data_IF_106207933240
#
_entry.id   IF_106207933240
#
_cell.length_a   1.000
_cell.length_b   1.000
_cell.length_c   1.000
_cell.angle_alpha   90.00
_cell.angle_beta   90.00
_cell.angle_gamma   90.00
#
_symmetry.space_group_name_H-M   'P 1'
#
loop_
_entity.id
_entity.type
_entity.pdbx_description
1 polymer ?
#
# COMPACT_ATOMS: atom_id res chain seq x y z
N UNK A 1 -15.67 -24.16 12.73
CA UNK A 1 -15.73 -24.28 11.30
C UNK A 1 -15.68 -25.95 11.60
N UNK A 2 -15.61 -26.52 12.51
CA UNK A 2 -15.92 -28.32 12.73
C UNK A 2 -17.21 -28.25 12.61
N UNK A 3 -18.35 -27.51 13.14
CA UNK A 3 -19.26 -27.29 12.93
C UNK A 3 -20.01 -27.59 11.58
N UNK A 4 -19.45 -26.90 10.80
CA UNK A 4 -19.30 -26.30 9.04
C UNK A 4 -19.85 -27.90 8.14
N UNK A 5 -20.25 -27.82 7.47
CA UNK A 5 -20.27 -29.11 6.55
C UNK A 5 -19.05 -29.06 5.94
N UNK A 6 -18.62 -30.33 5.50
CA UNK A 6 -16.74 -30.25 4.93
C UNK A 6 -16.83 -29.54 3.55
N UNK A 7 -17.61 -29.44 2.60
CA UNK A 7 -17.69 -28.51 1.85
C UNK A 7 -17.57 -26.74 1.84
N UNK A 8 -18.06 -26.75 3.12
CA UNK A 8 -18.09 -25.32 4.13
C UNK A 8 -16.87 -25.05 4.36
N UNK A 9 -16.25 -25.67 4.76
CA UNK A 9 -14.68 -25.51 5.63
C UNK A 9 -14.00 -24.77 4.68
N UNK A 10 -13.31 -23.40 5.14
CA UNK A 10 -12.80 -23.11 4.49
C UNK A 10 -11.51 -23.90 4.18
N UNK A 11 -10.33 -24.49 4.32
CA UNK A 11 -9.93 -25.23 3.41
C UNK A 11 -10.10 -25.98 2.39
N UNK A 12 -11.15 -26.80 2.55
CA UNK A 12 -12.11 -27.74 2.04
C UNK A 12 -12.37 -26.97 0.66
N UNK A 13 -13.47 -25.81 0.93
CA UNK A 13 -13.60 -24.62 0.09
C UNK A 13 -12.58 -24.38 -1.01
N UNK A 14 -11.44 -23.66 -0.27
CA UNK A 14 -9.68 -23.34 -0.92
C UNK A 14 -9.63 -24.71 -2.10
N UNK A 15 -9.45 -25.77 -1.50
CA UNK A 15 -8.91 -26.87 -2.25
C UNK A 15 -9.70 -27.34 -3.70
N UNK A 16 -10.88 -27.19 -3.15
CA UNK A 16 -11.82 -27.40 -4.52
C UNK A 16 -12.55 -26.35 -5.45
N UNK A 17 -12.23 -25.38 -4.52
CA UNK A 17 -12.94 -23.84 -5.44
C UNK A 17 -12.43 -22.87 -6.06
N UNK A 18 -10.97 -23.17 -5.10
CA UNK A 18 -9.81 -21.90 -5.75
C UNK A 18 -9.80 -20.94 -4.04
N UNK A 19 -8.85 -20.14 -4.48
CA UNK A 19 -8.92 -18.87 -3.63
C UNK A 19 -10.15 -17.71 -3.88
N UNK A 20 -10.70 -17.42 -5.14
CA UNK A 20 -11.56 -16.88 -5.82
C UNK A 20 -12.93 -16.90 -4.96
N UNK A 21 -12.91 -18.03 -4.55
CA UNK A 21 -14.78 -18.73 -3.81
C UNK A 21 -14.85 -17.91 -2.26
N UNK A 22 -13.77 -17.57 -1.49
CA UNK A 22 -13.52 -17.36 -0.16
C UNK A 22 -14.31 -16.34 -0.33
N UNK A 23 -14.42 -15.89 0.98
CA UNK A 23 -14.59 -14.47 1.48
C UNK A 23 -13.24 -14.37 2.06
N UNK A 24 -13.06 -13.02 2.56
CA UNK A 24 -11.82 -12.39 3.24
C UNK A 24 -11.65 -12.76 4.43
N UNK A 25 -13.18 -13.17 5.22
CA UNK A 25 -13.07 -13.77 6.68
C UNK A 25 -12.51 -14.92 6.60
N UNK A 26 -12.51 -16.09 5.69
CA UNK A 26 -12.53 -17.53 5.52
C UNK A 26 -10.77 -17.20 4.74
N UNK A 27 -10.24 -16.79 4.09
CA UNK A 27 -8.82 -16.32 4.29
C UNK A 27 -8.21 -15.60 5.03
N UNK A 28 -8.58 -15.29 5.96
CA UNK A 28 -7.63 -14.64 6.74
C UNK A 28 -7.78 -15.61 7.93
N UNK A 29 -8.79 -16.75 8.48
CA UNK A 29 -9.23 -17.63 9.38
C UNK A 29 -8.42 -18.63 8.85
N UNK A 30 -7.93 -18.88 7.70
CA UNK A 30 -7.20 -20.20 6.99
C UNK A 30 -5.34 -19.98 7.25
N UNK A 31 -4.92 -18.28 7.42
CA UNK A 31 -3.64 -17.97 7.73
C UNK A 31 -3.49 -18.01 9.18
N UNK A 32 -4.67 -17.52 10.17
CA UNK A 32 -4.98 -17.82 11.66
C UNK A 32 -4.88 -19.10 12.23
N UNK A 33 -5.17 -19.93 11.56
CA UNK A 33 -5.56 -21.28 11.85
C UNK A 33 -6.40 -21.32 13.19
N UNK A 34 -6.74 -21.20 13.69
CA UNK A 34 -7.52 -21.24 15.52
C UNK A 34 -8.06 -20.24 15.84
N UNK A 35 -9.13 -19.85 16.52
CA UNK A 35 -9.94 -19.28 17.02
C UNK A 35 -9.06 -18.92 18.79
N UNK A 36 -9.57 -18.19 19.76
CA UNK A 36 -9.48 -18.29 21.10
C UNK A 36 -10.77 -18.86 21.73
N UNK A 37 -10.21 -18.87 23.18
CA UNK A 37 -10.99 -19.47 23.74
C UNK A 37 -12.43 -18.68 23.49
N UNK A 38 -13.76 -19.06 23.74
CA UNK A 38 -15.24 -18.58 23.26
C UNK A 38 -15.53 -17.82 21.92
N UNK A 39 -14.11 -18.08 21.16
CA UNK A 39 -14.11 -17.23 19.96
C UNK A 39 -13.73 -18.17 18.65
N UNK A 40 -14.72 -18.26 17.52
CA UNK A 40 -14.22 -19.45 16.80
C UNK A 40 -13.29 -18.64 15.84
N UNK A 41 -12.18 -19.26 14.84
CA UNK A 41 -11.15 -18.53 13.93
C UNK A 41 -12.11 -17.74 12.53
N UNK A 42 -13.44 -17.98 12.41
CA UNK A 42 -13.96 -16.82 11.73
C UNK A 42 -14.51 -16.03 12.31
N UNK A 43 -14.96 -15.82 13.30
CA UNK A 43 -15.28 -14.80 14.09
C UNK A 43 -13.64 -13.94 14.51
N UNK A 44 -12.60 -14.29 14.53
CA UNK A 44 -11.83 -13.72 15.13
C UNK A 44 -10.90 -13.35 13.78
N UNK A 45 -11.28 -13.60 12.51
CA UNK A 45 -10.72 -12.77 11.21
C UNK A 45 -11.97 -12.17 11.15
N UNK A 46 -13.15 -12.22 10.91
CA UNK A 46 -14.39 -10.93 10.93
C UNK A 46 -13.59 -9.79 11.54
N UNK A 47 -13.70 -10.45 13.13
CA UNK A 47 -13.30 -9.06 13.95
C UNK A 47 -12.24 -7.69 13.85
N UNK A 48 -11.45 -8.59 13.01
CA UNK A 48 -10.16 -7.83 12.36
C UNK A 48 -10.65 -7.11 11.64
N UNK A 49 -11.14 -7.89 10.62
CA UNK A 49 -11.78 -7.38 9.16
C UNK A 49 -12.21 -5.66 9.95
N UNK A 50 -13.45 -5.92 10.55
CA UNK A 50 -14.14 -4.79 11.22
C UNK A 50 -13.15 -4.06 11.78
N UNK A 51 -11.99 -4.48 12.39
CA UNK A 51 -10.99 -3.19 13.48
C UNK A 51 -10.45 -2.42 12.25
N UNK A 52 -10.25 -3.26 11.22
CA UNK A 52 -9.22 -2.54 10.62
C UNK A 52 -9.88 -2.14 9.17
N UNK A 53 -11.43 -1.78 9.08
CA UNK A 53 -12.09 -1.37 8.16
C UNK A 53 -11.53 -2.32 6.55
N UNK A 54 -11.66 -3.63 6.58
CA UNK A 54 -11.48 -4.95 5.76
C UNK A 54 -9.73 -5.16 5.79
N UNK A 55 -9.46 -5.69 4.42
CA UNK A 55 -8.65 -6.56 4.04
C UNK A 55 -7.31 -5.31 4.03
N UNK A 56 -8.10 -4.12 3.35
CA UNK A 56 -6.91 -3.29 3.01
C UNK A 56 -6.30 -2.97 4.52
N UNK A 57 -7.19 -2.14 5.29
CA UNK A 57 -6.91 -1.95 6.53
C UNK A 57 -5.91 -2.86 7.43
N UNK A 58 -6.28 -3.75 7.39
CA UNK A 58 -5.73 -4.99 7.99
C UNK A 58 -4.16 -5.15 7.21
N UNK A 59 -4.07 -5.00 6.05
CA UNK A 59 -2.53 -5.29 5.17
C UNK A 59 -1.76 -4.12 5.59
N UNK A 60 -2.16 -3.19 6.14
CA UNK A 60 -1.68 -1.65 6.47
C UNK A 60 -1.49 -1.50 8.17
N UNK A 61 -2.09 -2.46 8.67
CA UNK A 61 -1.81 -2.67 10.14
C UNK A 61 -0.22 -2.58 10.48
N UNK A 62 0.52 -1.73 11.38
CA UNK A 62 1.85 -2.44 11.93
C UNK A 62 2.00 -3.04 13.30
N UNK A 63 2.66 -3.83 13.44
CA UNK A 63 2.60 -4.98 14.72
C UNK A 63 2.60 -4.80 15.74
N UNK A 64 2.55 -3.42 15.78
CA UNK A 64 2.16 -2.72 17.69
C UNK A 64 1.03 -2.40 17.64
N UNK A 65 -0.03 -2.02 16.17
CA UNK A 65 -1.93 -2.42 15.85
C UNK A 65 -2.16 -3.64 16.13
N UNK A 66 -1.61 -4.32 15.91
CA UNK A 66 -1.72 -5.87 16.43
C UNK A 66 -1.69 -6.43 17.43
N UNK A 67 -1.03 -5.62 17.88
CA UNK A 67 -0.42 -6.45 19.29
C UNK A 67 -1.56 -6.34 20.91
N UNK A 68 -2.46 -5.71 20.38
CA UNK A 68 -3.24 -5.00 21.13
C UNK A 68 -4.69 -5.80 21.26
N UNK A 69 -4.58 -6.89 20.39
CA UNK A 69 -5.43 -7.46 19.46
C UNK A 69 -5.20 -8.93 20.61
N UNK A 70 -6.62 -9.20 21.27
CA UNK A 70 -6.79 -10.31 22.12
C UNK A 70 -6.62 -11.79 20.75
N UNK A 71 -5.96 -12.50 20.85
CA UNK A 71 -6.18 -13.71 20.09
C UNK A 71 -4.99 -13.80 19.45
N UNK A 72 -4.22 -12.72 19.03
CA UNK A 72 -3.19 -12.28 18.21
C UNK A 72 -1.76 -12.48 18.71
N UNK A 73 -1.37 -13.61 19.15
CA UNK A 73 -0.31 -13.94 20.04
C UNK A 73 0.96 -13.60 18.70
N UNK A 74 2.14 -13.72 19.51
CA UNK A 74 3.23 -13.23 18.66
C UNK A 74 3.68 -14.42 17.17
N UNK A 75 3.26 -15.69 17.17
CA UNK A 75 3.22 -16.15 16.13
C UNK A 75 2.19 -16.06 14.82
N UNK A 76 0.84 -15.63 14.95
CA UNK A 76 0.11 -15.37 14.35
C UNK A 76 0.59 -13.81 14.08
N UNK A 77 0.51 -12.89 14.41
CA UNK A 77 1.16 -11.50 14.31
C UNK A 77 2.45 -11.24 13.38
N UNK A 78 3.23 -12.71 13.40
CA UNK A 78 4.85 -12.60 12.83
C UNK A 78 4.29 -13.16 11.20
N UNK A 79 3.15 -13.85 11.36
CA UNK A 79 2.67 -14.69 10.51
C UNK A 79 1.90 -13.95 9.31
N UNK A 80 1.45 -12.42 9.83
CA UNK A 80 0.85 -11.81 8.83
C UNK A 80 1.43 -10.59 8.62
N UNK A 81 2.57 -10.26 9.47
CA UNK A 81 3.23 -9.31 8.79
C UNK A 81 4.06 -10.11 7.86
N UNK A 82 4.60 -11.45 7.70
CA UNK A 82 5.00 -11.65 6.46
C UNK A 82 4.74 -11.99 5.32
N UNK A 83 3.07 -12.26 5.61
CA UNK A 83 2.49 -12.33 4.34
C UNK A 83 2.28 -11.04 3.87
N UNK A 84 2.04 -10.18 4.43
CA UNK A 84 2.00 -8.59 4.26
C UNK A 84 3.44 -8.07 3.14
N UNK A 85 4.81 -8.38 4.27
CA UNK A 85 5.59 -8.09 3.30
C UNK A 85 6.14 -8.89 1.66
N UNK A 86 5.73 -10.18 2.09
CA UNK A 86 6.21 -11.13 0.80
C UNK A 86 4.67 -10.61 -0.46
N UNK A 87 3.99 -10.02 -0.06
CA UNK A 87 2.75 -9.58 -0.86
C UNK A 87 3.32 -8.07 -1.60
N UNK A 88 4.11 -7.25 -0.70
CA UNK A 88 4.71 -5.79 -1.05
C UNK A 88 6.18 -6.32 -1.90
N UNK A 89 6.90 -7.49 -1.71
CA UNK A 89 8.19 -7.85 -2.39
C UNK A 89 7.71 -8.27 -4.09
N UNK A 90 6.37 -9.06 -4.06
CA UNK A 90 5.86 -9.70 -5.37
C UNK A 90 5.44 -8.07 -6.33
N UNK A 91 4.92 -7.28 -5.44
CA UNK A 91 4.58 -6.24 -6.03
C UNK A 91 5.94 -5.31 -6.73
N UNK A 92 6.82 -4.92 -6.18
CA UNK A 92 8.05 -4.16 -6.38
C UNK A 92 8.71 -5.00 -7.11
N UNK A 93 8.86 -6.53 -6.92
CA UNK A 93 9.69 -7.36 -8.18
C UNK A 93 8.72 -7.01 -9.78
N UNK A 94 7.60 -7.21 -9.56
CA UNK A 94 6.63 -7.11 -11.14
C UNK A 94 7.09 -5.86 -11.17
N UNK A 95 6.90 -4.34 -10.66
CA UNK A 95 7.21 -3.29 -11.11
C UNK A 95 8.48 -2.83 -11.83
N UNK A 96 9.50 -3.42 -11.46
CA UNK A 96 10.57 -3.92 -11.29
C UNK A 96 11.24 -4.77 -13.12
N UNK A 97 10.64 -5.68 -12.84
CA UNK A 97 10.51 -6.60 -14.29
C UNK A 97 9.52 -5.82 -15.37
N UNK A 98 9.00 -4.91 -15.06
CA UNK A 98 7.76 -4.36 -16.61
C UNK A 98 7.98 -2.91 -16.17
N UNK A 99 7.96 -2.11 -17.21
CA UNK A 99 7.10 -0.77 -17.59
C UNK A 99 6.20 -0.56 -16.41
N UNK A 100 6.08 0.57 -15.56
CA UNK A 100 5.18 1.03 -14.48
C UNK A 100 3.96 1.64 -15.28
N UNK A 101 4.38 2.11 -16.47
CA UNK A 101 3.39 3.13 -16.82
C UNK A 101 2.76 1.71 -17.97
N UNK A 102 2.72 0.75 -18.05
CA UNK A 102 1.92 -0.21 -19.03
C UNK A 102 0.98 -0.64 -17.66
N UNK A 103 1.06 0.09 -16.22
CA UNK A 103 0.61 -1.20 -15.18
C UNK A 103 0.30 0.15 -14.50
N UNK A 104 -0.57 0.87 -14.61
CA UNK A 104 -0.97 1.89 -13.61
C UNK A 104 -2.13 1.51 -12.57
N UNK A 105 -2.24 0.02 -12.80
CA UNK A 105 -2.88 -0.32 -11.36
C UNK A 105 -2.07 -0.98 -10.28
N UNK A 106 -0.98 -1.89 -10.84
CA UNK A 106 -0.24 -2.51 -10.47
C UNK A 106 0.85 -1.42 -9.18
N UNK A 107 0.83 -0.09 -10.08
CA UNK A 107 1.63 1.27 -9.21
C UNK A 107 0.79 1.75 -8.25
N UNK A 108 -0.57 1.66 -8.57
CA UNK A 108 -1.36 2.15 -7.10
C UNK A 108 -1.32 1.16 -6.11
N UNK A 109 -2.13 -0.05 -6.52
CA UNK A 109 -2.26 -1.06 -5.34
C UNK A 109 -0.61 -1.11 -4.59
N UNK A 110 0.81 -1.05 -5.59
CA UNK A 110 2.19 -0.52 -4.85
C UNK A 110 2.20 0.38 -3.86
N UNK A 111 1.87 1.54 -3.86
CA UNK A 111 1.20 2.58 -3.18
C UNK A 111 0.79 2.88 -1.95
N UNK A 112 -0.67 2.05 -2.70
CA UNK A 112 -1.22 1.87 -1.55
C UNK A 112 -0.84 0.84 -0.42
N UNK A 113 0.03 0.02 -0.58
CA UNK A 113 0.14 -1.18 0.26
C UNK A 113 1.96 -0.22 0.97
N UNK A 114 2.38 0.68 0.60
CA UNK A 114 3.23 1.82 0.77
C UNK A 114 2.70 2.29 1.72
N UNK A 115 1.72 3.25 1.97
CA UNK A 115 1.31 4.88 2.23
C UNK A 115 -0.20 4.82 3.26
N UNK A 116 -0.88 3.59 2.72
CA UNK A 116 -2.24 4.17 2.92
C UNK A 116 -2.51 3.92 4.55
N UNK A 117 -1.86 3.07 5.38
CA UNK A 117 -1.83 2.96 6.85
C UNK A 117 -1.06 3.73 7.44
N UNK A 118 -0.23 4.82 6.74
CA UNK A 118 0.75 5.92 7.95
C UNK A 118 -0.74 6.74 8.21
N UNK A 119 -0.40 6.98 10.02
CA UNK A 119 -0.90 7.87 10.77
C UNK A 119 -0.73 9.43 10.95
N UNK A 120 0.15 9.27 9.83
CA UNK A 120 0.83 11.06 9.34
C UNK A 120 1.40 11.06 8.05
N UNK A 121 1.32 12.58 7.31
CA UNK A 121 0.86 12.29 6.03
C UNK A 121 2.92 12.14 5.40
N UNK A 122 2.52 11.31 4.81
CA UNK A 122 4.11 10.89 3.95
C UNK A 122 4.37 11.36 2.88
N UNK A 123 5.34 12.18 2.40
CA UNK A 123 5.64 12.11 0.77
C UNK A 123 6.28 10.92 0.24
N UNK A 124 6.78 10.37 -0.33
CA UNK A 124 7.16 9.74 -1.13
C UNK A 124 7.56 9.55 -2.74
N UNK A 125 8.50 9.03 -3.25
CA UNK A 125 8.94 8.85 -4.67
C UNK A 125 9.17 7.68 -4.99
N UNK A 126 8.52 7.43 -5.67
CA UNK A 126 8.82 6.12 -7.08
C UNK A 126 10.11 6.45 -7.77
N UNK A 127 11.63 5.96 -7.92
CA UNK A 127 12.69 6.51 -9.01
C UNK A 127 12.48 4.98 -10.00
N UNK A 128 12.32 5.70 -11.11
CA UNK A 128 12.66 4.63 -12.05
C UNK A 128 13.51 4.78 -13.08
N UNK A 129 14.09 3.31 -14.16
CA UNK A 129 15.28 3.78 -15.05
C UNK A 129 14.26 4.20 -16.36
N UNK A 130 14.99 4.31 -17.56
CA UNK A 130 15.05 4.74 -18.76
C UNK A 130 13.56 4.34 -19.40
N UNK A 131 13.31 2.84 -19.01
CA UNK A 131 12.46 1.81 -19.36
C UNK A 131 11.10 1.84 -18.33
N UNK A 132 11.28 2.91 -17.89
CA UNK A 132 10.12 3.11 -16.68
C UNK A 132 9.82 2.25 -15.54
N UNK A 133 10.75 1.44 -15.26
CA UNK A 133 10.95 0.15 -14.61
C UNK A 133 10.97 0.68 -13.02
N UNK A 134 10.78 0.15 -12.08
CA UNK A 134 11.44 0.39 -10.62
C UNK A 134 12.65 0.47 -10.56
N UNK A 135 13.11 1.50 -9.95
CA UNK A 135 14.63 1.00 -9.45
C UNK A 135 14.31 1.05 -7.76
N UNK A 136 13.42 1.60 -7.50
CA UNK A 136 13.24 2.22 -5.49
C UNK A 136 12.11 2.69 -5.32
N UNK A 137 11.67 2.62 -4.30
CA UNK A 137 10.33 3.83 -3.63
C UNK A 137 11.09 3.69 -2.31
N UNK A 138 10.92 5.56 -1.89
CA UNK A 138 11.75 6.07 -0.63
C UNK A 138 10.30 7.06 -0.50
N UNK A 139 10.26 7.04 1.00
CA UNK A 139 9.51 8.13 1.68
C UNK A 139 10.48 9.15 2.42
N UNK A 140 10.84 10.33 1.18
CA UNK A 140 11.40 11.26 1.82
C UNK A 140 11.20 12.27 2.70
N UNK A 141 9.97 12.67 2.97
CA UNK A 141 9.38 13.56 3.55
C UNK A 141 7.96 12.75 4.70
N UNK A 142 8.80 13.27 5.82
CA UNK A 142 7.22 13.28 6.96
C UNK A 142 6.78 14.33 7.29
N UNK A 143 5.45 14.39 7.72
CA UNK A 143 4.80 16.12 7.63
C UNK A 143 4.25 15.62 9.01
N UNK A 144 3.49 16.49 9.63
CA UNK A 144 2.56 16.46 10.38
C UNK A 144 1.45 15.95 10.26
N UNK A 145 -0.06 15.77 10.51
CA UNK A 145 -1.48 15.47 10.63
C UNK A 145 -1.55 16.34 9.85
N UNK A 146 -1.59 17.25 8.84
CA UNK A 146 -1.42 18.28 8.42
C UNK A 146 -0.84 19.22 7.20
N UNK A 147 0.50 18.76 7.52
CA UNK A 147 1.47 19.41 6.73
C UNK A 147 2.31 18.80 6.45
N UNK A 148 3.22 18.42 5.00
CA UNK A 148 4.37 17.96 4.54
C UNK A 148 5.59 18.93 4.30
N UNK A 149 6.24 19.25 4.81
CA UNK A 149 7.25 20.54 4.14
C UNK A 149 8.20 19.60 2.78
N UNK A 150 7.59 19.49 1.39
CA UNK A 150 8.52 18.98 0.44
C UNK A 150 9.71 19.92 -0.06
N UNK A 151 10.73 19.49 -0.28
CA UNK A 151 12.02 20.32 -0.60
C UNK A 151 12.32 19.58 -2.44
N UNK A 152 11.72 20.41 -3.66
CA UNK A 152 12.17 19.89 -4.51
C UNK A 152 13.82 19.80 -4.96
N UNK A 153 14.66 20.35 -4.38
CA UNK A 153 15.68 20.04 -4.41
C UNK A 153 16.49 18.52 -4.06
N UNK A 154 15.90 18.06 -3.15
CA UNK A 154 16.15 16.83 -2.22
C UNK A 154 15.29 15.65 -3.08
N UNK A 155 14.53 15.40 -3.86
CA UNK A 155 14.19 14.85 -4.73
C UNK A 155 14.78 14.80 -5.98
N UNK A 156 15.07 15.71 -6.67
CA UNK A 156 16.19 15.56 -7.53
C UNK A 156 17.90 15.64 -7.39
N UNK A 157 18.54 15.81 -6.10
CA UNK A 157 19.61 15.19 -6.09
C UNK A 157 19.33 13.64 -5.74
N UNK A 158 18.43 13.48 -5.04
CA UNK A 158 18.09 11.58 -5.11
C UNK A 158 17.99 10.86 -6.25
N UNK A 159 17.22 11.98 -7.15
CA UNK A 159 16.97 11.31 -8.56
C UNK A 159 18.26 11.02 -9.58
N UNK A 160 19.45 12.15 -9.25
CA UNK A 160 20.04 12.17 -10.00
C UNK A 160 21.66 11.04 -8.91
N UNK A 161 21.43 10.71 -8.02
CA UNK A 161 21.99 9.41 -7.27
C UNK A 161 21.75 8.41 -7.47
N UNK A 162 20.77 7.93 -8.20
CA UNK A 162 20.04 6.85 -8.49
C UNK A 162 19.91 6.57 -10.05
N UNK A 163 20.87 7.34 -10.54
CA UNK A 163 20.31 7.74 -11.62
C UNK A 163 18.85 7.20 -12.70
N UNK A 164 18.35 7.98 -11.95
CA UNK A 164 16.94 8.21 -12.68
C UNK A 164 16.67 8.70 -13.56
N UNK A 165 15.68 8.08 -14.64
CA UNK A 165 15.14 8.86 -15.86
C UNK A 165 13.73 9.21 -15.59
N UNK A 166 12.78 8.98 -14.77
CA UNK A 166 11.47 9.03 -14.20
C UNK A 166 11.35 8.82 -13.06
N UNK A 167 10.71 9.88 -12.31
CA UNK A 167 9.64 9.40 -10.60
C UNK A 167 8.00 9.21 -10.98
N UNK A 168 7.47 8.58 -10.04
CA UNK A 168 6.12 9.23 -9.92
C UNK A 168 6.03 9.48 -8.10
N UNK A 169 5.83 10.53 -7.99
CA UNK A 169 5.09 11.45 -6.66
C UNK A 169 4.12 10.68 -5.75
N UNK A 170 4.43 10.41 -4.84
CA UNK A 170 3.03 9.98 -3.63
C UNK A 170 3.07 10.61 -2.82
N UNK A 171 1.64 10.83 -1.79
CA UNK A 171 1.73 10.97 -0.23
C UNK A 171 0.35 10.51 -0.25
N UNK A 172 0.08 10.46 1.42
CA UNK A 172 -1.38 9.58 1.69
C UNK A 172 -1.44 10.73 2.52
N UNK A 173 -3.06 10.94 2.39
CA UNK A 173 -3.71 11.99 3.39
C UNK A 173 -4.42 10.79 4.71
N UNK A 174 -4.08 11.14 5.85
CA UNK A 174 -4.05 10.29 7.50
C UNK A 174 -5.83 10.74 7.11
N UNK A 175 -6.32 11.39 6.89
CA UNK A 175 -7.75 11.77 6.87
C UNK A 175 -8.42 10.89 6.27
N UNK A 176 -8.15 9.97 4.85
CA UNK A 176 -8.47 8.94 4.28
C UNK A 176 -9.44 9.74 2.81
N UNK A 177 -9.40 10.35 2.89
CA UNK A 177 -10.00 11.17 1.39
C UNK A 177 -8.63 11.48 0.49
N UNK A 178 -8.11 10.41 -0.55
CA UNK A 178 -7.79 10.91 -1.84
C UNK A 178 -7.64 12.00 -2.26
N UNK A 179 -8.52 12.94 -2.02
CA UNK A 179 -8.63 14.28 -2.76
C UNK A 179 -7.18 15.18 -3.00
N UNK A 180 -6.80 15.55 -3.98
CA UNK A 180 -5.46 16.54 -4.04
C UNK A 180 -6.02 18.07 -3.85
N UNK A 181 -5.15 18.50 -2.95
CA UNK A 181 -5.62 19.97 -2.38
C UNK A 181 -4.79 20.66 -3.69
N UNK A 182 -4.80 22.40 -3.38
CA UNK A 182 -4.14 22.99 -3.82
C UNK A 182 -3.01 23.42 -3.63
N UNK A 183 -2.83 22.91 -2.63
CA UNK A 183 -0.91 22.58 -2.19
C UNK A 183 0.03 21.81 -2.86
N UNK A 184 -0.79 20.51 -2.83
CA UNK A 184 -0.95 19.28 -3.90
C UNK A 184 -0.46 19.68 -5.12
N UNK A 185 -0.93 20.20 -5.94
CA UNK A 185 -0.59 20.54 -7.07
C UNK A 185 0.22 21.89 -7.28
N UNK A 186 0.48 22.46 -6.88
CA UNK A 186 2.03 23.61 -5.97
C UNK A 186 3.10 22.93 -6.12
N UNK A 187 3.17 21.84 -5.37
CA UNK A 187 4.45 21.80 -4.97
C UNK A 187 4.82 20.35 -5.85
N UNK A 188 3.76 19.79 -6.62
CA UNK A 188 3.81 18.80 -7.60
C UNK A 188 4.80 19.77 -9.17
N UNK A 189 4.05 21.02 -9.65
CA UNK A 189 4.53 21.64 -10.50
C UNK A 189 6.06 22.23 -10.37
N UNK A 190 6.41 22.43 -9.32
CA UNK A 190 7.31 22.74 -8.48
C UNK A 190 8.82 21.64 -8.34
N UNK A 191 8.29 20.68 -8.05
CA UNK A 191 9.06 19.48 -8.29
C UNK A 191 9.70 18.74 -9.64
N UNK A 192 8.05 18.79 -10.36
CA UNK A 192 8.35 19.14 -12.04
C UNK A 192 9.48 19.51 -12.57
N UNK A 193 9.45 21.13 -12.21
CA UNK A 193 10.30 22.45 -13.36
C UNK A 193 11.54 22.14 -12.59
N UNK A 194 11.95 21.85 -11.41
CA UNK A 194 12.99 21.30 -10.73
C UNK A 194 13.69 20.21 -11.83
N UNK A 195 12.57 19.09 -11.73
CA UNK A 195 13.33 17.61 -12.63
C UNK A 195 13.68 17.56 -14.13
N UNK A 196 12.78 18.65 -14.41
CA UNK A 196 12.82 19.15 -15.89
C UNK A 196 14.36 19.44 -16.06
N UNK A 197 14.91 20.50 -15.14
CA UNK A 197 16.17 20.97 -15.46
C UNK A 197 17.39 20.33 -15.56
N UNK A 198 16.66 18.28 -14.92
CA UNK A 198 18.32 17.76 -14.55
C UNK A 198 17.60 16.59 -15.69
N UNK A 199 16.80 16.24 -16.26
CA UNK A 199 16.18 15.85 -17.88
C UNK A 199 15.67 14.65 -16.95
N UNK A 200 14.60 14.61 -15.92
CA UNK A 200 14.01 13.87 -14.98
C UNK A 200 12.46 13.80 -15.06
N UNK A 201 11.48 12.84 -15.63
CA UNK A 201 10.08 13.31 -15.89
C UNK A 201 9.95 12.75 -14.62
N UNK A 202 8.58 13.74 -14.52
CA UNK A 202 7.32 13.32 -13.72
C UNK A 202 5.76 12.79 -14.27
N UNK A 203 5.81 10.94 -13.93
CA UNK A 203 4.83 10.59 -14.69
C UNK A 203 3.50 10.80 -13.93
N UNK A 204 3.52 10.52 -12.93
CA UNK A 204 2.16 10.92 -11.99
C UNK A 204 2.62 11.26 -10.89
N UNK A 205 1.22 12.39 -9.98
CA UNK A 205 1.50 12.25 -8.81
C UNK A 205 0.45 11.48 -7.95
N UNK A 206 0.76 10.24 -7.27
CA UNK A 206 -0.66 9.41 -6.68
C UNK A 206 -0.97 10.13 -5.10
N UNK A 207 -2.48 10.47 -5.10
CA UNK A 207 -2.35 10.32 -3.60
C UNK A 207 -3.28 9.08 -3.14
N UNK A 208 -2.94 8.79 -1.71
CA UNK A 208 -3.68 7.80 -1.39
C UNK A 208 -4.19 8.28 0.02
N UNK A 209 -5.49 7.23 -0.18
CA UNK A 209 -6.41 7.76 0.51
C UNK A 209 -6.66 6.17 1.49
N UNK A 210 -7.65 6.30 2.70
CA UNK A 210 -8.07 5.15 2.83
C UNK A 210 -8.21 4.36 1.93
N UNK A 211 -9.36 4.44 1.26
CA UNK A 211 -10.16 3.71 0.32
C UNK A 211 -10.13 3.76 -1.11
N UNK A 212 -9.06 4.94 -1.55
CA UNK A 212 -9.18 4.99 -2.26
C UNK A 212 -7.58 5.75 -2.68
N UNK A 213 -7.63 5.85 -4.30
CA UNK A 213 -6.08 6.58 -4.96
C UNK A 213 -6.15 7.82 -6.24
N UNK A 214 -6.21 8.89 -6.03
CA UNK A 214 -6.06 9.74 -7.27
C UNK A 214 -4.75 9.86 -7.40
N UNK A 215 -4.98 9.24 -9.17
CA UNK A 215 -4.23 9.73 -10.25
C UNK A 215 -3.73 11.55 -10.26
N UNK A 216 -2.83 12.26 -10.64
CA UNK A 216 -2.70 13.33 -11.58
C UNK A 216 -2.83 13.41 -13.03
N UNK A 217 -2.04 12.59 -12.89
CA UNK A 217 -2.11 12.04 -14.71
C UNK A 217 -3.33 11.96 -15.30
N UNK A 218 -4.06 10.96 -14.45
CA UNK A 218 -5.48 10.27 -15.16
C UNK A 218 -6.39 12.05 -14.82
N UNK A 219 -6.48 12.58 -14.28
CA UNK A 219 -7.06 13.95 -14.00
C UNK A 219 -6.88 15.07 -14.84
N UNK A 220 -5.87 15.09 -15.21
CA UNK A 220 -5.32 16.19 -16.21
C UNK A 220 -4.67 17.29 -15.35
N UNK A 221 -4.48 17.24 -14.34
CA UNK A 221 -3.30 18.29 -13.39
C UNK A 221 -2.08 18.09 -13.16
N UNK A 222 -1.12 17.29 -14.14
CA UNK A 222 0.41 17.31 -14.61
C UNK A 222 0.79 18.30 -15.46
#
# INVERSE_FOLDING_TARGET
VKDLPADARPREKLLSRGAAALADAELLALLLRTGIAGTGVLQLAQSLLDRFDGLAGLLHADVQSLKSIKGLGPAKRAELAAVLEIARRVLAERLAERPGFEQPQAVKDYLRLQLAALDHETFGVMFLDAQHRLLVFETLFRGTLTHTAVHPREVAKRALALNAAAVVLAHNHPSGLAEPSRADELITQSIRQALQLVEVQVLDHVVVGRNGTVSFAQRGLL
#
